data_IF_068378356564
#
_entry.id   IF_068378356564
#
_cell.length_a   1.000
_cell.length_b   1.000
_cell.length_c   1.000
_cell.angle_alpha   90.00
_cell.angle_beta   90.00
_cell.angle_gamma   90.00
#
_symmetry.space_group_name_H-M   'P 1'
#
loop_
_entity.id
_entity.type
_entity.pdbx_description
1 polymer ?
#
# COMPACT_ATOMS: atom_id res chain seq x y z
N UNK A 1 -0.69 -31.37 -0.41
CA UNK A 1 -1.60 -29.68 -0.32
C UNK A 1 -1.51 -29.38 -2.12
N UNK A 2 -2.66 -28.63 -2.14
CA UNK A 2 -2.20 -28.02 -3.88
C UNK A 2 -1.56 -27.29 -4.16
N UNK A 3 -1.51 -26.59 -5.49
CA UNK A 3 -0.97 -25.35 -5.70
C UNK A 3 -1.63 -23.88 -4.82
N UNK A 4 0.24 -23.50 -4.58
CA UNK A 4 0.09 -22.31 -3.38
C UNK A 4 0.05 -21.12 -3.74
N UNK A 5 -1.86 -20.65 -4.07
CA UNK A 5 -1.26 -19.17 -4.73
C UNK A 5 -0.84 -17.73 -3.65
N UNK A 6 -1.24 -18.51 -2.26
CA UNK A 6 -1.06 -17.32 -1.52
C UNK A 6 0.50 -16.96 -1.19
N UNK A 7 1.43 -18.37 -1.36
CA UNK A 7 3.11 -18.02 -0.99
C UNK A 7 3.28 -16.81 -2.59
N UNK A 8 2.46 -17.18 -3.61
CA UNK A 8 3.08 -16.58 -4.94
C UNK A 8 2.81 -14.82 -4.44
N UNK A 9 1.54 -14.40 -4.11
CA UNK A 9 0.90 -13.36 -3.48
C UNK A 9 1.55 -12.54 -2.39
N UNK A 10 1.28 -13.11 -1.32
CA UNK A 10 1.65 -12.42 -0.23
C UNK A 10 3.18 -12.44 -0.16
N UNK A 11 4.12 -13.32 -0.39
CA UNK A 11 5.56 -13.58 -0.06
C UNK A 11 5.74 -13.46 1.11
N UNK A 12 6.46 -12.43 1.87
CA UNK A 12 6.92 -12.11 3.01
C UNK A 12 5.62 -11.86 4.04
N UNK A 13 4.71 -12.19 3.78
CA UNK A 13 3.46 -11.85 4.54
C UNK A 13 3.22 -13.28 4.80
N UNK A 14 2.71 -14.30 3.80
CA UNK A 14 3.09 -15.66 3.96
C UNK A 14 4.13 -16.49 4.44
N UNK A 15 5.61 -15.74 4.46
CA UNK A 15 6.21 -16.23 5.26
C UNK A 15 6.53 -16.07 6.49
N UNK A 16 5.64 -14.94 7.32
CA UNK A 16 5.11 -14.46 8.22
C UNK A 16 4.28 -15.29 9.39
N UNK A 17 3.40 -15.98 8.01
CA UNK A 17 2.18 -17.25 8.86
C UNK A 17 3.02 -18.30 9.14
N UNK A 18 3.78 -18.83 7.82
CA UNK A 18 4.66 -19.93 8.43
C UNK A 18 5.58 -20.52 9.52
N UNK A 19 5.90 -18.79 9.78
CA UNK A 19 7.10 -19.04 10.98
C UNK A 19 6.30 -18.93 11.89
N UNK A 20 4.89 -18.03 12.26
CA UNK A 20 3.96 -18.31 13.29
C UNK A 20 2.93 -19.38 13.49
N UNK A 21 2.56 -20.09 12.46
CA UNK A 21 1.49 -20.99 12.64
C UNK A 21 2.16 -22.44 12.06
N UNK A 22 2.83 -22.56 11.88
CA UNK A 22 3.35 -23.79 10.53
C UNK A 22 2.30 -23.73 9.53
N UNK A 23 3.20 -24.66 8.52
CA UNK A 23 2.26 -24.86 6.99
C UNK A 23 1.20 -25.20 6.97
N UNK A 24 1.01 -26.05 7.77
CA UNK A 24 -0.94 -26.04 7.42
C UNK A 24 -1.59 -24.79 7.78
N UNK A 25 -1.81 -24.61 8.49
CA UNK A 25 -2.63 -23.63 9.00
C UNK A 25 -2.24 -22.28 8.19
N UNK A 26 -0.67 -21.88 7.84
CA UNK A 26 -0.63 -20.84 6.90
C UNK A 26 -1.35 -21.00 5.66
N UNK A 27 -1.03 -21.85 5.11
CA UNK A 27 -1.63 -22.32 4.27
C UNK A 27 -3.06 -22.13 3.64
N UNK A 28 -3.94 -22.43 4.72
CA UNK A 28 -5.01 -22.40 5.08
C UNK A 28 -5.30 -20.34 5.34
N UNK A 29 -4.65 -20.32 5.91
CA UNK A 29 -4.94 -18.63 6.09
C UNK A 29 -4.45 -17.89 5.36
N UNK A 30 -3.21 -18.06 4.72
CA UNK A 30 -3.16 -17.94 3.36
C UNK A 30 -4.04 -17.43 2.54
N UNK A 31 -4.66 -18.85 1.59
CA UNK A 31 -5.74 -18.36 1.23
C UNK A 31 -6.85 -17.48 1.64
N UNK A 32 -7.10 -17.88 2.54
CA UNK A 32 -8.15 -17.20 3.29
C UNK A 32 -8.03 -15.58 3.10
N UNK A 33 -6.95 -14.69 3.18
CA UNK A 33 -6.26 -13.64 3.19
C UNK A 33 -6.45 -13.47 1.93
N UNK A 34 -6.14 -13.97 0.57
CA UNK A 34 -6.26 -13.89 -0.82
C UNK A 34 -7.09 -13.55 -0.90
N UNK A 35 -8.15 -14.33 -0.73
CA UNK A 35 -9.75 -14.61 -1.16
C UNK A 35 -10.77 -13.03 -0.29
N UNK A 36 -10.43 -13.05 1.10
CA UNK A 36 -10.48 -11.37 1.55
C UNK A 36 -10.17 -10.59 1.15
N UNK A 37 -8.90 -10.47 0.41
CA UNK A 37 -8.72 -9.17 -0.45
C UNK A 37 -9.43 -9.14 -1.36
N UNK A 38 -9.49 -9.98 -2.44
CA UNK A 38 -10.29 -9.52 -3.52
C UNK A 38 -11.88 -9.61 -3.50
N UNK A 39 -12.37 -10.02 -2.76
CA UNK A 39 -13.51 -10.01 -1.86
C UNK A 39 -13.91 -8.57 -1.93
N UNK A 40 -13.15 -7.89 -1.12
CA UNK A 40 -12.75 -6.29 -0.65
C UNK A 40 -12.98 -5.55 -1.70
N UNK A 41 -11.99 -5.79 -2.88
CA UNK A 41 -11.69 -5.40 -3.70
C UNK A 41 -13.20 -4.72 -4.98
N UNK A 42 -13.42 -6.32 -4.91
CA UNK A 42 -15.08 -6.20 -5.73
C UNK A 42 -16.01 -5.66 -5.03
N UNK A 43 -16.17 -5.54 -3.46
CA UNK A 43 -16.94 -4.45 -2.73
C UNK A 43 -17.12 -3.55 -2.67
N UNK A 44 -15.31 -2.93 -2.78
CA UNK A 44 -15.51 -1.05 -2.75
C UNK A 44 -15.99 -1.05 -4.12
N UNK A 45 -15.28 -1.59 -5.17
CA UNK A 45 -15.81 -1.96 -6.62
C UNK A 45 -17.46 -1.67 -7.24
N UNK A 46 -17.84 -2.11 -6.52
CA UNK A 46 -19.23 -2.12 -6.54
C UNK A 46 -20.33 -1.19 -5.73
N UNK A 47 -19.54 -0.85 -4.53
CA UNK A 47 -20.49 0.38 -3.69
C UNK A 47 -19.35 1.68 -3.76
N UNK A 48 -18.52 1.42 -5.19
CA UNK A 48 -17.94 2.97 -5.07
C UNK A 48 -18.30 4.33 -4.93
N UNK A 49 -19.47 4.48 -5.11
CA UNK A 49 -20.36 5.80 -4.33
C UNK A 49 -20.20 6.30 -3.42
N UNK A 50 -21.02 5.34 -2.17
CA UNK A 50 -20.69 5.52 -1.10
C UNK A 50 -19.52 5.53 -0.73
N UNK A 51 -18.53 4.38 -0.73
CA UNK A 51 -16.70 4.63 -0.32
C UNK A 51 -16.19 6.07 -0.81
N UNK A 52 -16.93 6.49 -2.30
CA UNK A 52 -16.10 7.66 -2.26
C UNK A 52 -16.65 9.04 -1.64
N UNK A 53 -18.15 8.56 -1.42
CA UNK A 53 -18.53 9.37 -0.36
C UNK A 53 -18.31 9.86 0.52
N UNK A 54 -18.41 7.96 1.69
CA UNK A 54 -17.54 7.77 3.14
C UNK A 54 -16.27 8.64 3.56
N UNK A 55 -15.48 8.43 2.34
CA UNK A 55 -14.02 8.79 2.37
C UNK A 55 -13.64 10.37 1.83
N UNK A 56 -14.79 10.52 1.24
CA UNK A 56 -14.76 12.55 0.90
C UNK A 56 -14.01 12.54 -0.12
N UNK A 57 -13.64 11.90 -1.19
CA UNK A 57 -12.84 11.31 -2.50
C UNK A 57 -13.25 12.58 -3.43
N UNK A 58 -12.36 13.53 -3.72
CA UNK A 58 -13.07 14.28 -4.92
C UNK A 58 -11.59 13.69 -5.70
N UNK A 59 -12.30 13.94 -7.21
CA UNK A 59 -10.94 13.55 -7.93
C UNK A 59 -9.46 14.39 -8.11
N UNK A 60 -9.65 15.48 -7.29
CA UNK A 60 -8.21 15.96 -6.92
C UNK A 60 -7.54 15.57 -5.89
N UNK A 61 -8.45 14.93 -4.57
CA UNK A 61 -7.81 13.87 -3.50
C UNK A 61 -7.34 12.16 -3.78
N UNK A 62 -7.92 12.05 -4.97
CA UNK A 62 -7.50 10.78 -5.85
C UNK A 62 -6.45 11.59 -6.23
N UNK A 63 -5.98 11.97 -6.82
CA UNK A 63 -4.77 12.19 -8.15
C UNK A 63 -3.82 13.14 -7.23
N UNK A 64 -4.02 13.97 -6.12
CA UNK A 64 -2.98 14.01 -5.20
C UNK A 64 -2.36 12.76 -4.24
N UNK A 65 -3.45 11.87 -4.10
CA UNK A 65 -2.68 10.13 -3.25
C UNK A 65 -2.01 9.87 -4.57
N UNK A 66 -2.33 9.73 -5.63
CA UNK A 66 -1.66 9.17 -7.02
C UNK A 66 -0.07 9.35 -6.68
N UNK A 67 -0.26 11.00 -7.05
CA UNK A 67 1.04 11.84 -6.85
C UNK A 67 2.07 11.71 -5.90
N UNK A 68 1.42 11.00 -4.17
CA UNK A 68 1.82 10.78 -3.32
C UNK A 68 2.59 9.84 -3.44
N UNK A 69 1.79 8.78 -3.61
CA UNK A 69 2.77 7.39 -3.91
C UNK A 69 3.60 6.93 -4.95
N UNK A 70 3.19 7.78 -5.93
CA UNK A 70 3.90 8.08 -7.16
C UNK A 70 5.78 8.59 -6.92
N UNK A 71 5.63 9.80 -6.26
CA UNK A 71 6.93 10.28 -5.81
C UNK A 71 7.35 9.55 -4.63
N UNK A 72 6.86 8.72 -3.73
CA UNK A 72 7.36 8.03 -2.50
C UNK A 72 7.94 7.14 -3.27
N UNK A 73 7.46 6.15 -4.35
CA UNK A 73 8.01 4.64 -5.21
C UNK A 73 8.96 5.53 -6.27
N UNK A 74 9.27 6.72 -6.70
CA UNK A 74 10.67 7.22 -7.80
C UNK A 74 11.62 7.36 -7.13
N UNK A 75 11.34 7.96 -5.64
CA UNK A 75 12.30 8.13 -4.54
C UNK A 75 12.59 7.01 -3.59
N UNK A 76 12.17 6.07 -3.61
CA UNK A 76 12.73 4.58 -2.97
C UNK A 76 13.29 4.31 -4.47
N UNK A 77 12.94 3.80 -5.44
CA UNK A 77 13.62 3.38 -6.53
C UNK A 77 15.12 4.25 -6.75
N UNK A 78 15.23 6.11 -6.43
CA UNK A 78 16.23 6.51 -6.92
C UNK A 78 17.39 6.06 -5.67
N UNK A 79 16.54 5.98 -4.25
CA UNK A 79 17.48 5.93 -3.18
C UNK A 79 18.19 4.50 -2.82
N UNK A 80 17.19 3.05 -3.38
CA UNK A 80 18.14 2.16 -3.60
C UNK A 80 18.97 2.13 -4.99
N UNK A 81 18.78 2.35 -6.11
CA UNK A 81 18.91 2.49 -7.34
C UNK A 81 20.73 2.97 -7.54
N UNK A 82 20.48 4.59 -6.77
CA UNK A 82 21.48 5.62 -7.25
C UNK A 82 22.33 5.87 -6.11
N UNK A 83 21.53 5.71 -4.76
CA UNK A 83 22.35 5.93 -3.13
C UNK A 83 22.77 4.94 -2.92
N UNK A 84 22.47 3.66 -2.80
CA UNK A 84 22.94 2.85 -2.03
C UNK A 84 22.15 1.95 -0.87
N UNK A 85 21.02 3.03 -0.74
CA UNK A 85 20.31 2.57 0.34
C UNK A 85 20.01 1.13 0.57
N UNK A 86 19.86 0.59 2.13
CA UNK A 86 19.14 -0.48 2.00
C UNK A 86 17.64 -0.58 1.84
N UNK A 87 16.72 -1.55 1.43
CA UNK A 87 15.31 -0.75 1.18
C UNK A 87 14.89 -0.35 2.32
N UNK A 88 15.00 -0.93 3.22
CA UNK A 88 13.46 -0.04 4.48
C UNK A 88 14.16 1.36 4.89
N UNK A 89 15.76 1.54 4.93
CA UNK A 89 16.04 2.74 5.08
C UNK A 89 15.79 3.90 3.72
N UNK A 90 15.69 3.26 2.41
CA UNK A 90 15.05 3.78 1.61
C UNK A 90 13.47 4.14 1.34
N UNK A 91 12.59 3.33 1.93
CA UNK A 91 11.49 3.41 2.33
C UNK A 91 10.75 4.67 3.05
N UNK A 92 11.72 4.30 4.53
CA UNK A 92 11.33 5.01 5.18
C UNK A 92 12.10 6.65 5.35
N UNK A 93 12.90 6.62 4.42
CA UNK A 93 13.37 8.34 4.12
C UNK A 93 12.42 8.95 2.97
N UNK A 94 12.31 8.11 2.17
CA UNK A 94 11.36 8.49 0.81
C UNK A 94 10.06 8.59 1.61
N UNK A 95 9.23 8.21 2.31
CA UNK A 95 7.60 8.16 2.80
C UNK A 95 7.88 9.40 3.84
N UNK A 96 8.86 9.60 4.82
CA UNK A 96 9.17 10.81 5.10
C UNK A 96 9.01 11.97 4.74
N UNK A 97 9.95 11.79 3.48
CA UNK A 97 10.29 13.24 2.75
C UNK A 97 9.10 13.48 1.97
N UNK A 98 8.71 12.29 1.40
CA UNK A 98 6.89 12.40 0.38
C UNK A 98 5.79 13.44 2.03
N UNK A 99 5.96 12.52 2.78
CA UNK A 99 4.76 12.91 3.86
C UNK A 99 5.16 14.42 4.14
N UNK A 100 6.59 15.24 4.41
CA UNK A 100 7.09 16.41 4.54
C UNK A 100 6.34 17.27 3.54
N UNK A 101 6.66 16.88 2.20
CA UNK A 101 6.04 17.56 1.26
C UNK A 101 5.04 17.63 1.25
N UNK A 102 3.89 16.81 1.35
CA UNK A 102 2.32 16.71 1.48
C UNK A 102 2.37 17.75 2.26
N UNK A 103 2.70 17.62 3.92
CA UNK A 103 2.37 18.17 5.08
C UNK A 103 2.36 19.96 4.44
N UNK A 104 3.44 20.06 3.83
CA UNK A 104 4.14 21.62 3.33
C UNK A 104 3.02 21.94 2.23
N UNK A 105 2.88 21.52 1.55
CA UNK A 105 1.64 21.42 0.59
C UNK A 105 0.50 21.87 0.97
N UNK A 106 -0.37 21.68 2.06
CA UNK A 106 -1.44 21.16 2.59
C UNK A 106 -1.39 22.27 3.86
N UNK A 107 -0.62 22.46 4.34
CA UNK A 107 -0.25 23.89 5.20
C UNK A 107 0.04 25.30 5.69
N UNK A 108 1.18 25.22 4.20
CA UNK A 108 1.82 26.72 3.46
C UNK A 108 1.08 26.82 2.44
N UNK A 109 0.51 26.23 1.22
CA UNK A 109 -0.60 26.87 0.08
C UNK A 109 -1.54 27.57 1.01
N UNK A 110 -1.77 28.59 1.02
CA UNK A 110 -3.28 29.07 1.31
C UNK A 110 -4.53 28.51 0.61
N UNK A 111 -5.33 28.00 1.10
CA UNK A 111 -6.50 27.49 0.77
C UNK A 111 -6.99 28.94 -0.01
N UNK A 112 -7.08 29.47 -0.79
CA UNK A 112 -8.06 31.11 -0.98
C UNK A 112 -9.49 30.57 -1.09
N UNK A 113 -10.05 31.11 -0.21
CA UNK A 113 -11.51 31.20 0.65
C UNK A 113 -12.17 31.57 -0.50
#
# INVERSE_FOLDING_TARGET
>A
MGLNIAEYLLVDVYDLYVAALGGTAAWWLGHLTVIGILVGIIWVAANWSDVSEGLNLSKMKVWSWLVFVGMTIGQVMIYVGQFGFPEMGAFITALGTSCFVWWSWYSLEPRRA
#
